data_IF_536502012555
#
_entry.id   IF_536502012555
#
_cell.length_a   1.000
_cell.length_b   1.000
_cell.length_c   1.000
_cell.angle_alpha   90.00
_cell.angle_beta   90.00
_cell.angle_gamma   90.00
#
_symmetry.space_group_name_H-M   'P 1'
#
loop_
_entity.id
_entity.type
_entity.pdbx_description
1 polymer ?
#
# COMPACT_ATOMS: atom_id res chain seq x y z
N UNK A 1 30.36 9.19 -1.54
CA UNK A 1 29.43 10.31 -1.61
C UNK A 1 28.01 9.54 -0.34
N UNK A 2 28.60 9.54 0.63
CA UNK A 2 27.23 8.90 1.55
C UNK A 2 26.33 9.69 1.33
N UNK A 3 25.09 9.29 0.48
CA UNK A 3 23.69 10.39 0.41
C UNK A 3 23.54 10.39 1.60
N UNK A 4 23.07 10.80 2.21
CA UNK A 4 22.27 11.37 3.93
C UNK A 4 20.90 10.83 3.19
N UNK A 5 20.46 9.57 4.21
CA UNK A 5 18.93 9.09 4.41
C UNK A 5 17.78 10.37 3.77
N UNK A 6 17.52 10.21 2.90
CA UNK A 6 16.06 10.93 2.68
C UNK A 6 15.51 10.96 3.61
N UNK A 7 15.06 12.10 4.14
CA UNK A 7 14.10 12.01 5.19
C UNK A 7 12.86 11.71 4.92
N UNK A 8 12.13 10.95 5.56
CA UNK A 8 10.73 9.91 5.43
C UNK A 8 9.68 11.78 5.16
N UNK A 9 8.86 11.00 3.99
CA UNK A 9 7.64 12.41 3.58
C UNK A 9 7.06 12.61 4.99
N UNK A 10 6.40 13.36 5.52
CA UNK A 10 5.56 13.89 6.43
C UNK A 10 3.69 12.97 5.82
N UNK A 11 3.47 12.10 6.76
CA UNK A 11 1.68 12.52 6.38
C UNK A 11 0.96 13.03 7.34
N UNK A 12 -0.22 13.58 6.13
CA UNK A 12 -1.16 14.67 6.36
C UNK A 12 -2.48 13.87 6.77
N UNK A 13 -3.02 13.09 7.81
CA UNK A 13 -4.24 12.51 7.63
C UNK A 13 -4.99 13.48 8.18
N UNK A 14 -5.23 14.59 8.42
CA UNK A 14 -6.78 15.25 7.87
C UNK A 14 -6.44 16.09 6.66
N UNK A 15 -6.19 15.90 5.40
CA UNK A 15 -5.52 16.32 4.50
C UNK A 15 -6.97 15.89 3.57
N UNK A 16 -7.83 14.73 3.87
CA UNK A 16 -9.18 14.28 3.59
C UNK A 16 -9.92 13.99 4.27
N UNK A 17 -10.75 13.80 4.34
CA UNK A 17 -11.44 12.96 5.05
C UNK A 17 -13.07 12.27 4.30
N UNK A 18 -13.67 11.03 5.49
CA UNK A 18 -14.55 10.34 5.07
C UNK A 18 -15.56 9.67 6.15
N UNK A 19 -16.72 9.64 6.44
CA UNK A 19 -17.66 8.73 7.47
C UNK A 19 -16.62 7.77 7.81
N UNK A 20 -16.79 7.73 9.19
CA UNK A 20 -16.00 6.87 10.11
C UNK A 20 -16.63 5.69 10.05
N UNK A 21 -16.05 4.59 9.40
CA UNK A 21 -17.17 3.33 9.62
C UNK A 21 -17.54 2.46 10.79
N UNK A 22 -16.09 2.64 11.79
CA UNK A 22 -16.32 2.71 13.62
C UNK A 22 -17.84 3.42 14.33
N UNK A 23 -17.97 4.08 13.17
CA UNK A 23 -19.29 5.05 14.30
C UNK A 23 -20.64 5.04 13.65
N UNK A 24 -21.50 5.07 14.51
CA UNK A 24 -22.98 4.70 13.53
C UNK A 24 -23.22 6.34 13.52
N UNK A 25 -22.73 7.21 13.44
CA UNK A 25 -23.68 8.74 13.07
C UNK A 25 -21.97 9.23 12.83
N UNK A 26 -22.68 10.69 12.74
CA UNK A 26 -21.56 11.69 11.46
C UNK A 26 -20.13 12.22 11.39
N UNK A 27 -19.53 11.03 12.65
CA UNK A 27 -17.99 11.24 12.50
C UNK A 27 -17.02 10.94 11.53
N UNK A 28 -16.42 12.03 11.25
CA UNK A 28 -15.43 11.87 10.49
C UNK A 28 -14.38 11.00 10.45
N UNK A 29 -13.71 10.52 9.43
CA UNK A 29 -12.39 10.15 9.73
C UNK A 29 -11.36 10.58 8.95
N UNK A 30 -9.87 10.79 8.97
CA UNK A 30 -9.16 10.85 7.81
C UNK A 30 -8.70 9.73 6.94
N UNK A 31 -8.65 9.87 5.89
CA UNK A 31 -7.98 9.17 4.78
C UNK A 31 -6.59 9.33 4.17
N UNK A 32 -5.23 8.48 4.00
CA UNK A 32 -4.41 8.31 3.54
C UNK A 32 -4.25 7.22 2.68
N UNK A 33 -3.99 7.62 1.40
CA UNK A 33 -4.03 7.04 -0.01
C UNK A 33 -2.58 7.04 -0.35
N UNK A 34 -1.73 5.39 -0.36
CA UNK A 34 -0.86 5.40 -0.64
C UNK A 34 -0.71 4.32 -1.85
N UNK A 35 0.77 4.48 -2.43
CA UNK A 35 0.96 2.87 -3.22
C UNK A 35 2.14 2.61 -3.21
N UNK A 36 2.84 3.96 -3.86
CA UNK A 36 4.45 3.73 -4.09
C UNK A 36 4.93 3.17 -5.08
N UNK A 37 4.98 2.55 -6.46
CA UNK A 37 5.48 1.26 -7.29
C UNK A 37 6.67 1.58 -7.49
N UNK A 38 7.78 2.56 -6.71
CA UNK A 38 8.78 2.67 -7.21
C UNK A 38 9.36 4.17 -7.53
N UNK A 39 8.33 4.90 -7.76
CA UNK A 39 8.39 6.38 -7.44
C UNK A 39 6.77 7.07 -6.58
N UNK A 40 7.08 8.23 -6.19
CA UNK A 40 5.59 8.94 -5.87
C UNK A 40 4.38 8.83 -6.81
N UNK A 41 3.25 8.05 -6.66
CA UNK A 41 1.75 8.67 -7.09
C UNK A 41 1.43 10.18 -6.54
N UNK A 42 0.24 10.92 -7.51
CA UNK A 42 -0.16 12.66 -6.98
C UNK A 42 -0.47 11.72 -5.55
N UNK A 43 -1.33 11.02 -5.02
CA UNK A 43 -2.09 10.88 -3.53
C UNK A 43 -0.82 10.37 -2.70
N UNK A 44 0.32 9.70 -3.43
CA UNK A 44 1.71 9.57 -2.13
C UNK A 44 1.99 11.16 -1.39
N UNK A 45 2.20 12.10 -2.94
CA UNK A 45 2.88 13.40 -2.38
C UNK A 45 1.90 14.28 -1.94
N UNK A 46 0.26 13.98 -2.09
CA UNK A 46 -0.33 14.85 -1.39
C UNK A 46 -0.63 14.37 -0.23
N UNK A 47 -0.72 13.17 0.35
CA UNK A 47 -0.90 12.74 1.78
C UNK A 47 0.40 12.43 2.27
N UNK A 48 1.75 12.14 1.73
CA UNK A 48 2.86 12.18 2.50
C UNK A 48 3.29 10.66 2.72
N UNK A 49 2.13 10.01 2.36
CA UNK A 49 1.81 8.52 2.65
C UNK A 49 3.19 7.79 1.51
N UNK A 50 3.42 7.91 0.94
CA UNK A 50 4.50 6.50 0.08
C UNK A 50 5.44 5.76 0.58
N UNK A 51 6.33 6.16 2.05
CA UNK A 51 6.56 5.39 2.63
C UNK A 51 6.06 4.09 3.40
N UNK A 52 4.35 3.69 2.83
CA UNK A 52 3.87 3.20 3.23
C UNK A 52 3.17 1.84 2.70
N UNK A 53 3.89 2.18 1.49
CA UNK A 53 3.89 1.33 0.11
C UNK A 53 5.40 0.33 0.18
N UNK A 54 5.11 -0.66 -0.30
CA UNK A 54 5.88 -2.07 -0.41
C UNK A 54 7.38 -2.08 -1.38
N UNK A 55 7.40 -0.89 -2.32
CA UNK A 55 8.35 -0.53 -3.00
C UNK A 55 9.29 0.47 -2.66
N UNK A 56 8.86 1.32 -1.67
CA UNK A 56 9.28 2.60 -1.05
C UNK A 56 11.38 1.67 -0.60
N UNK A 57 11.47 2.67 -1.33
CA UNK A 57 13.17 2.48 -1.20
C UNK A 57 13.77 2.71 0.30
N UNK A 58 13.94 1.59 1.54
CA UNK A 58 14.38 1.66 2.55
C UNK A 58 16.21 1.93 2.35
N UNK A 59 16.50 2.01 0.97
CA UNK A 59 18.17 2.00 0.87
C UNK A 59 18.36 0.11 1.25
N UNK A 60 19.91 0.31 0.65
CA UNK A 60 20.68 -1.18 1.03
C UNK A 60 20.56 -1.86 2.51
N UNK A 61 19.88 -3.21 2.90
CA UNK A 61 19.70 -3.28 3.90
C UNK A 61 18.70 -2.59 5.12
N UNK A 62 17.96 -2.00 4.32
CA UNK A 62 17.05 -1.04 5.13
C UNK A 62 16.04 -1.73 6.22
N UNK A 63 15.61 -3.44 5.66
CA UNK A 63 14.72 -4.44 6.25
C UNK A 63 15.46 -5.37 5.76
N UNK A 64 15.91 -5.73 7.17
CA UNK A 64 16.04 -7.39 7.92
C UNK A 64 14.79 -8.22 8.47
N UNK A 65 15.00 -9.84 7.69
CA UNK A 65 13.77 -10.38 7.63
C UNK A 65 14.45 -11.85 8.43
N UNK A 66 13.98 -12.66 9.06
CA UNK A 66 14.32 -14.12 9.39
C UNK A 66 13.18 -14.42 8.80
N UNK A 67 13.85 -16.10 8.78
CA UNK A 67 13.04 -17.10 8.40
C UNK A 67 12.40 -18.09 9.14
N UNK A 68 11.16 -18.07 9.55
CA UNK A 68 10.80 -19.32 10.34
C UNK A 68 11.86 -21.16 10.12
N UNK A 69 12.14 -21.18 8.92
CA UNK A 69 13.16 -22.25 8.54
C UNK A 69 14.52 -21.99 8.90
N UNK A 70 15.23 -21.00 8.99
CA UNK A 70 16.27 -20.74 9.28
C UNK A 70 16.45 -20.02 10.38
N UNK A 71 16.09 -20.33 11.80
CA UNK A 71 16.42 -19.23 12.97
C UNK A 71 17.30 -18.90 12.99
N UNK A 72 17.72 -17.58 13.75
CA UNK A 72 19.00 -16.44 13.74
C UNK A 72 19.62 -16.36 12.23
N UNK A 73 19.43 -16.70 11.15
CA UNK A 73 19.98 -16.36 9.70
C UNK A 73 18.82 -14.98 9.38
N UNK A 74 19.34 -13.92 9.64
CA UNK A 74 18.88 -12.63 8.96
C UNK A 74 19.07 -12.25 7.56
N UNK A 75 18.41 -12.09 6.88
CA UNK A 75 18.79 -11.84 5.35
C UNK A 75 18.07 -10.22 5.33
N UNK A 76 19.00 -9.53 4.43
CA UNK A 76 19.07 -7.83 4.02
C UNK A 76 18.05 -7.70 2.91
N UNK A 77 17.46 -6.89 2.92
CA UNK A 77 16.54 -6.09 1.98
C UNK A 77 16.86 -4.66 1.71
N UNK A 78 16.23 -4.57 0.79
CA UNK A 78 16.17 -3.02 -0.25
C UNK A 78 14.52 -2.34 0.79
N UNK A 79 13.94 -2.98 0.17
CA UNK A 79 11.98 -2.61 0.09
C UNK A 79 11.34 -3.76 0.95
N UNK A 80 9.83 -3.65 1.00
CA UNK A 80 9.03 -4.70 1.40
C UNK A 80 8.86 -5.83 0.89
N UNK A 81 8.71 -5.30 -0.81
CA UNK A 81 8.30 -6.56 -1.77
C UNK A 81 9.38 -7.35 -1.80
N UNK A 82 10.55 -7.01 -2.15
CA UNK A 82 11.54 -7.64 -2.32
C UNK A 82 12.05 -8.31 -1.00
N UNK A 83 11.77 -7.93 -0.06
CA UNK A 83 11.65 -9.33 1.20
C UNK A 83 10.66 -10.21 1.17
N UNK A 84 9.03 -9.62 0.83
CA UNK A 84 8.03 -9.91 0.54
C UNK A 84 8.55 -11.16 -0.40
N UNK A 85 8.51 -10.82 -2.19
CA UNK A 85 9.00 -12.08 -3.13
C UNK A 85 10.14 -13.09 -2.43
N UNK A 86 10.53 -12.51 -1.45
CA UNK A 86 11.68 -13.34 -1.25
C UNK A 86 11.37 -14.87 -0.51
N UNK A 87 10.45 -14.76 0.17
CA UNK A 87 9.70 -15.35 1.17
C UNK A 87 9.53 -16.55 0.32
N UNK A 88 8.65 -16.89 -0.82
CA UNK A 88 8.34 -17.78 -1.90
C UNK A 88 9.89 -18.39 -2.56
N UNK A 89 11.08 -17.31 -1.93
CA UNK A 89 12.37 -18.31 -2.82
C UNK A 89 13.39 -18.03 -1.49
N UNK A 90 13.12 -18.69 -0.64
CA UNK A 90 13.79 -18.50 0.42
C UNK A 90 15.21 -18.81 0.37
N UNK A 91 15.73 -20.15 -0.24
CA UNK A 91 16.96 -20.16 -0.42
C UNK A 91 17.92 -19.29 -1.49
N UNK A 92 16.53 -18.88 -2.11
CA UNK A 92 17.70 -17.80 -2.96
C UNK A 92 17.01 -15.98 -2.32
N UNK A 93 17.15 -16.20 -1.55
CA UNK A 93 16.40 -14.90 -0.69
C UNK A 93 17.32 -13.43 -0.96
N UNK A 94 18.75 -13.87 -0.82
CA UNK A 94 19.76 -13.18 -1.34
C UNK A 94 19.62 -12.38 -2.57
N UNK A 95 18.82 -13.10 -3.73
CA UNK A 95 19.12 -12.90 -5.15
C UNK A 95 18.20 -12.00 -5.18
N UNK A 96 17.10 -11.68 -4.40
CA UNK A 96 16.09 -10.48 -4.45
C UNK A 96 17.02 -8.98 -3.16
N UNK A 97 17.43 -9.46 -2.29
CA UNK A 97 18.05 -8.39 -1.36
C UNK A 97 18.37 -7.01 -2.20
N UNK A 98 19.02 -6.45 -3.23
CA UNK A 98 19.19 -5.48 -3.33
C UNK A 98 17.75 -5.01 -4.68
N UNK A 99 17.56 -5.61 -5.12
CA UNK A 99 16.35 -5.56 -6.00
C UNK A 99 15.33 -4.53 -5.98
N UNK A 100 14.83 -3.25 -6.81
CA UNK A 100 13.61 -2.49 -6.67
C UNK A 100 12.33 -3.45 -6.72
N UNK A 101 11.09 -3.19 -5.98
CA UNK A 101 10.05 -4.08 -6.12
C UNK A 101 9.67 -4.20 -7.43
N UNK A 102 9.34 -3.50 -8.53
CA UNK A 102 9.63 -3.71 -9.79
C UNK A 102 10.34 -5.12 -10.24
N UNK A 103 11.82 -4.71 -9.80
CA UNK A 103 13.05 -6.02 -10.29
C UNK A 103 11.96 -7.32 -9.78
N UNK A 104 11.87 -7.26 -8.31
CA UNK A 104 11.43 -8.41 -7.49
C UNK A 104 10.66 -9.06 -7.74
N UNK A 105 8.98 -8.36 -8.26
CA UNK A 105 8.22 -8.77 -8.82
C UNK A 105 8.29 -9.81 -10.10
N UNK A 106 9.44 -8.65 -11.04
CA UNK A 106 9.61 -9.66 -12.19
C UNK A 106 10.72 -10.76 -11.96
N UNK A 107 11.29 -10.96 -11.41
CA UNK A 107 12.04 -11.98 -11.01
C UNK A 107 11.01 -12.92 -10.04
N UNK A 108 9.72 -12.94 -9.74
CA UNK A 108 8.83 -14.11 -9.08
C UNK A 108 8.55 -14.38 -10.65
N UNK A 109 8.00 -13.83 -11.17
CA UNK A 109 7.12 -13.95 -12.48
C UNK A 109 8.12 -15.00 -13.30
N UNK A 110 9.64 -14.39 -13.23
CA UNK A 110 10.51 -15.42 -14.18
C UNK A 110 10.55 -16.72 -12.98
N UNK A 111 11.09 -17.06 -11.86
CA UNK A 111 10.40 -18.33 -11.00
C UNK A 111 9.13 -18.99 -10.79
N UNK A 112 8.15 -18.61 -11.46
CA UNK A 112 6.83 -18.97 -11.57
C UNK A 112 6.55 -20.66 -11.68
N UNK A 113 6.23 -21.27 -10.59
CA UNK A 113 5.75 -22.78 -10.69
C UNK A 113 6.86 -22.99 -9.73
N UNK A 114 8.05 -22.64 -9.07
CA UNK A 114 8.88 -22.74 -8.15
C UNK A 114 8.44 -22.32 -6.73
N UNK A 115 7.79 -21.63 -6.58
CA UNK A 115 7.13 -21.00 -5.61
C UNK A 115 7.53 -22.11 -4.00
N UNK A 116 7.66 -21.61 -2.70
CA UNK A 116 7.44 -22.05 -1.45
C UNK A 116 5.78 -21.10 -1.08
N UNK A 117 4.91 -21.75 -1.45
CA UNK A 117 2.97 -21.53 -0.73
C UNK A 117 3.46 -21.59 0.78
N UNK A 118 4.22 -22.19 1.67
CA UNK A 118 4.41 -21.36 2.95
C UNK A 118 4.98 -20.60 3.41
N UNK A 119 5.80 -19.96 2.21
CA UNK A 119 6.13 -18.66 2.59
C UNK A 119 7.15 -18.60 3.35
N UNK A 120 8.30 -19.61 3.28
CA UNK A 120 9.44 -19.48 4.07
C UNK A 120 9.31 -20.07 5.60
N UNK A 121 7.62 -20.94 5.83
CA UNK A 121 7.59 -21.41 7.25
C UNK A 121 6.54 -20.01 7.96
N UNK A 122 6.25 -18.97 7.10
CA UNK A 122 5.20 -18.31 7.81
C UNK A 122 4.16 -19.21 7.17
N UNK A 123 3.06 -19.83 6.56
CA UNK A 123 2.49 -20.41 6.46
C UNK A 123 1.56 -20.09 5.33
N UNK A 124 1.55 -18.67 5.15
CA UNK A 124 1.00 -17.69 4.05
C UNK A 124 1.04 -16.14 3.34
N UNK A 125 0.79 -15.75 2.01
CA UNK A 125 0.91 -14.33 2.22
C UNK A 125 0.24 -13.89 3.35
N UNK A 126 -0.74 -13.86 3.77
CA UNK A 126 -0.69 -12.75 5.07
C UNK A 126 -0.48 -12.83 6.02
N UNK A 127 0.41 -13.93 6.91
CA UNK A 127 1.30 -14.12 7.45
C UNK A 127 2.73 -13.68 6.93
N UNK A 128 3.27 -13.35 5.55
CA UNK A 128 4.21 -13.74 5.30
C UNK A 128 4.57 -11.86 5.12
N UNK A 129 3.59 -11.56 4.43
CA UNK A 129 3.58 -10.23 4.47
C UNK A 129 3.36 -9.73 5.93
N UNK A 130 2.59 -10.09 7.05
CA UNK A 130 3.06 -9.18 8.34
C UNK A 130 4.01 -9.15 8.77
N UNK A 131 4.65 -10.43 8.90
CA UNK A 131 6.36 -10.35 9.29
C UNK A 131 7.42 -9.73 8.69
N UNK A 132 6.55 -9.18 7.11
CA UNK A 132 7.57 -8.12 6.67
C UNK A 132 7.55 -6.75 6.97
N UNK A 133 5.94 -6.45 7.27
CA UNK A 133 5.43 -5.21 7.68
C UNK A 133 6.25 -4.85 9.28
N UNK A 134 5.94 -5.77 10.34
CA UNK A 134 6.63 -6.02 11.47
C UNK A 134 8.14 -5.45 11.56
N UNK A 135 8.82 -6.26 10.57
CA UNK A 135 10.18 -5.66 10.26
C UNK A 135 10.72 -4.52 9.74
N UNK A 136 9.75 -3.83 8.86
CA UNK A 136 9.69 -2.36 8.06
C UNK A 136 9.46 -1.78 9.06
N UNK A 137 8.00 -1.45 9.80
CA UNK A 137 8.28 -0.62 10.74
C UNK A 137 8.75 -1.15 12.23
N UNK A 138 9.88 -1.37 12.44
CA UNK A 138 10.00 -2.09 13.77
C UNK A 138 9.90 -1.01 14.74
N UNK A 139 9.77 -1.37 16.20
CA UNK A 139 9.53 0.17 16.93
C UNK A 139 11.31 0.68 17.03
N UNK A 140 11.33 1.91 17.06
CA UNK A 140 12.84 2.50 17.23
C UNK A 140 13.36 2.71 15.76
N UNK A 141 12.81 2.62 14.63
CA UNK A 141 12.42 3.14 13.27
C UNK A 141 12.45 4.14 12.58
N UNK A 142 12.44 5.05 11.84
CA UNK A 142 11.89 5.93 11.45
C UNK A 142 10.96 5.36 10.65
N UNK A 143 10.33 4.58 9.96
CA UNK A 143 9.37 4.04 9.24
C UNK A 143 8.23 3.97 10.27
N UNK A 144 8.67 2.91 11.25
CA UNK A 144 7.76 3.19 12.66
C UNK A 144 7.29 4.27 13.14
N UNK A 145 8.08 5.02 13.30
CA UNK A 145 7.86 6.64 13.84
C UNK A 145 6.44 7.33 13.34
N UNK A 146 6.88 7.61 11.59
CA UNK A 146 6.09 7.73 10.30
C UNK A 146 4.90 6.99 10.39
N UNK A 147 4.58 5.66 10.67
CA UNK A 147 3.63 5.16 10.69
C UNK A 147 2.55 5.41 11.51
N UNK A 148 3.06 5.75 13.24
CA UNK A 148 1.91 6.10 14.20
C UNK A 148 1.90 8.09 13.64
N UNK A 149 2.69 8.52 12.91
CA UNK A 149 1.92 9.75 12.61
C UNK A 149 0.91 10.37 11.68
N UNK A 150 0.35 8.74 10.74
CA UNK A 150 -0.99 8.96 10.01
C UNK A 150 -1.60 8.90 11.34
N UNK A 151 -1.77 8.85 12.28
CA UNK A 151 -3.01 8.90 13.70
C UNK A 151 -3.92 7.67 13.41
N UNK A 152 -5.42 8.21 13.46
CA UNK A 152 -6.24 7.77 12.93
C UNK A 152 -6.74 7.33 12.06
N UNK A 153 -5.77 8.08 10.86
CA UNK A 153 -6.44 7.93 9.33
C UNK A 153 -6.57 6.39 9.10
N UNK A 154 -8.00 6.15 7.90
CA UNK A 154 -7.99 4.99 7.61
C UNK A 154 -6.89 4.75 6.51
N UNK A 155 -6.31 3.81 5.80
CA UNK A 155 -4.85 3.79 5.69
C UNK A 155 -5.71 2.52 4.00
N UNK A 156 -5.72 3.62 3.07
CA UNK A 156 -5.96 3.23 1.40
C UNK A 156 -4.84 2.82 0.43
N UNK A 157 -4.35 1.19 0.43
CA UNK A 157 -3.81 1.69 -1.04
C UNK A 157 -4.27 1.33 -2.10
N UNK A 158 -3.93 2.52 -2.83
CA UNK A 158 -4.87 2.82 -3.79
C UNK A 158 -3.86 2.68 -5.48
N UNK A 159 -4.55 2.42 -6.20
CA UNK A 159 -3.81 1.98 -7.77
C UNK A 159 -4.58 2.58 -8.84
N UNK A 160 -3.60 3.80 -9.54
CA UNK A 160 -4.02 4.33 -10.48
C UNK A 160 -4.91 3.92 -11.44
N UNK A 161 -4.94 2.38 -11.64
CA UNK A 161 -5.24 2.14 -12.51
C UNK A 161 -6.25 0.52 -12.31
N UNK A 162 -7.36 0.35 -12.75
CA UNK A 162 -8.86 -0.21 -12.63
C UNK A 162 -8.01 -1.55 -12.80
N UNK A 163 -8.47 -2.42 -11.72
CA UNK A 163 -8.10 -4.26 -12.14
C UNK A 163 -6.97 -4.67 -11.89
N UNK A 164 -6.38 -3.22 -10.88
CA UNK A 164 -4.76 -3.80 -10.54
C UNK A 164 -4.82 -5.41 -9.09
N UNK A 165 -4.20 -4.67 -8.44
CA UNK A 165 -4.21 -5.84 -7.52
C UNK A 165 -5.51 -5.79 -6.47
N UNK A 166 -6.32 -6.72 -6.35
CA UNK A 166 -7.20 -6.66 -5.86
C UNK A 166 -7.69 -7.49 -4.07
N UNK A 167 -6.38 -8.15 -3.88
CA UNK A 167 -6.03 -8.12 -2.54
C UNK A 167 -5.08 -7.46 -1.70
N UNK A 168 -3.60 -6.76 -2.19
CA UNK A 168 -3.14 -5.87 -1.32
C UNK A 168 -4.25 -4.37 -1.76
N UNK A 169 -4.51 -4.12 -2.52
CA UNK A 169 -4.64 -2.51 -2.30
C UNK A 169 -6.47 -2.65 -2.62
N UNK A 170 -6.55 -1.22 -3.08
CA UNK A 170 -8.79 -1.10 -3.48
C UNK A 170 -8.99 -1.76 -4.70
N UNK A 171 -7.79 -2.05 -5.79
CA UNK A 171 -8.06 -2.15 -6.94
C UNK A 171 -8.37 -1.42 -7.91
N UNK A 172 -8.08 -0.06 -7.42
CA UNK A 172 -8.24 1.36 -7.71
C UNK A 172 -9.34 1.50 -7.79
N UNK A 173 -11.22 0.46 -8.70
CA UNK A 173 -12.07 1.16 -8.40
C UNK A 173 -12.92 0.70 -6.76
N UNK A 174 -12.14 0.31 -6.21
CA UNK A 174 -12.50 -0.15 -4.34
C UNK A 174 -13.24 -1.21 -4.56
N UNK A 175 -13.17 -2.53 -5.43
CA UNK A 175 -13.53 -3.47 -5.60
C UNK A 175 -12.71 -4.50 -5.21
N UNK A 176 -10.87 -3.78 -4.44
CA UNK A 176 -10.15 -5.09 -3.63
C UNK A 176 -10.16 -5.12 -2.45
N UNK A 177 -9.45 -5.75 -1.72
CA UNK A 177 -9.89 -6.21 -0.12
C UNK A 177 -8.62 -5.49 0.53
N UNK A 178 -7.83 -4.09 -0.32
CA UNK A 178 -7.05 -3.36 0.94
C UNK A 178 -6.48 -4.15 2.28
N UNK A 179 -5.47 -5.22 2.07
CA UNK A 179 -4.88 -5.73 2.69
C UNK A 179 -3.82 -5.53 3.51
N UNK A 180 -3.39 -4.33 2.61
CA UNK A 180 -2.02 -3.61 3.06
C UNK A 180 -1.97 -2.80 3.93
N UNK A 181 -3.73 -1.66 3.94
CA UNK A 181 -4.15 -0.91 4.59
C UNK A 181 -4.80 -1.13 5.95
N UNK A 182 -5.10 -2.47 5.91
CA UNK A 182 -5.80 -3.42 6.95
C UNK A 182 -4.51 -3.93 8.21
N UNK A 183 -3.42 -4.20 7.51
CA UNK A 183 -2.55 -4.99 8.56
C UNK A 183 -1.58 -3.59 9.16
N UNK A 184 -1.68 -2.73 8.03
CA UNK A 184 -0.71 -1.07 8.57
C UNK A 184 -1.56 -0.81 9.73
N UNK A 185 -2.97 -0.59 9.35
CA UNK A 185 -4.00 -0.28 10.78
C UNK A 185 -3.69 -0.77 11.88
N UNK A 186 -3.44 -2.11 11.96
CA UNK A 186 -3.16 -2.87 13.37
C UNK A 186 -2.19 -3.05 13.40
N UNK A 187 -1.10 -2.76 13.23
CA UNK A 187 0.40 -2.43 13.26
C UNK A 187 0.54 -1.35 13.57
N UNK A 188 -0.25 -0.13 13.24
CA UNK A 188 -0.07 0.88 13.86
C UNK A 188 -0.80 0.94 15.06
N UNK A 189 -1.84 0.15 15.31
CA UNK A 189 -2.61 0.58 16.95
C UNK A 189 -1.51 -0.31 18.01
N UNK A 190 -1.09 -1.35 17.61
CA UNK A 190 0.36 -2.03 18.27
C UNK A 190 0.98 -1.12 18.92
N UNK A 191 1.59 -0.52 17.93
CA UNK A 191 2.76 0.66 18.16
C UNK A 191 2.31 2.01 19.03
N UNK A 192 1.04 2.21 18.83
CA UNK A 192 0.82 3.07 19.67
C UNK A 192 -0.09 2.59 20.70
N UNK A 193 -0.11 1.54 21.27
CA UNK A 193 -0.90 1.21 22.05
C UNK A 193 -2.57 1.27 22.90
N UNK A 194 -3.08 1.83 21.42
CA UNK A 194 -4.36 1.80 21.28
C UNK A 194 -4.87 1.71 20.40
N UNK A 195 -6.40 0.40 20.45
CA UNK A 195 -6.52 -0.73 19.36
C UNK A 195 -7.92 -0.18 18.68
N UNK A 196 -7.51 1.24 18.15
CA UNK A 196 -9.06 1.66 17.56
C UNK A 196 -9.23 1.19 16.57
N UNK A 197 -8.72 1.27 15.24
CA UNK A 197 -8.48 0.63 14.18
C UNK A 197 -8.68 -1.60 14.42
N UNK A 198 -7.83 -1.71 15.15
CA UNK A 198 -8.16 -3.45 15.71
C UNK A 198 -8.84 -4.04 16.47
N UNK A 199 -9.51 -2.73 17.22
CA UNK A 199 -10.89 -3.17 17.80
C UNK A 199 -11.82 -3.59 16.99
N UNK A 200 -12.20 -2.75 16.03
CA UNK A 200 -12.97 -2.30 15.10
C UNK A 200 -12.89 -3.59 13.87
N UNK A 201 -11.86 -3.58 13.44
CA UNK A 201 -11.07 -4.59 12.21
C UNK A 201 -11.80 -6.67 13.27
N UNK A 202 -11.07 -6.40 14.13
CA UNK A 202 -11.60 -7.78 15.00
C UNK A 202 -13.03 -7.48 15.04
N UNK A 203 -13.88 -7.03 15.22
CA UNK A 203 -15.25 -7.45 14.53
C UNK A 203 -15.67 -7.80 13.05
N UNK A 204 -14.50 -7.49 12.43
CA UNK A 204 -15.06 -7.94 10.91
C UNK A 204 -14.38 -9.19 10.48
N UNK A 205 -12.60 -9.28 10.94
CA UNK A 205 -12.02 -10.17 10.32
C UNK A 205 -11.22 -11.13 11.59
N UNK A 206 -11.19 -12.48 11.35
CA UNK A 206 -9.81 -13.28 11.79
C UNK A 206 -8.92 -12.28 11.36
N UNK A 207 -7.91 -11.97 12.55
CA UNK A 207 -7.05 -10.87 11.81
C UNK A 207 -5.92 -11.95 11.80
N UNK A 208 -5.76 -13.43 12.14
CA UNK A 208 -4.84 -14.13 12.19
C UNK A 208 -4.97 -14.67 10.55
N UNK A 209 -5.80 -14.54 9.66
CA UNK A 209 -6.10 -15.00 8.62
C UNK A 209 -6.31 -14.01 7.32
N UNK A 210 -6.49 -13.13 7.94
CA UNK A 210 -7.03 -12.03 6.96
C UNK A 210 -8.43 -12.21 6.68
N UNK A 211 -9.44 -12.96 6.65
CA UNK A 211 -10.49 -13.82 6.71
C UNK A 211 -11.72 -13.05 7.26
N UNK A 212 -12.91 -12.30 6.47
CA UNK A 212 -14.21 -11.86 6.84
C UNK A 212 -14.44 -13.01 8.15
N UNK A 213 -15.45 -12.73 9.14
CA UNK A 213 -15.86 -13.50 9.77
C UNK A 213 -17.05 -14.09 9.24
N UNK A 214 -17.47 -13.24 8.32
CA UNK A 214 -18.97 -13.95 7.70
C UNK A 214 -18.60 -12.98 6.14
N UNK A 215 -19.75 -13.70 5.62
CA UNK A 215 -19.98 -12.95 4.19
C UNK A 215 -21.13 -11.24 4.45
N UNK A 216 -21.43 -10.91 5.25
CA UNK A 216 -22.12 -9.40 5.78
C UNK A 216 -20.82 -9.00 6.74
N UNK A 217 -20.44 -9.54 7.08
CA UNK A 217 -18.92 -8.18 7.31
C UNK A 217 -17.74 -8.31 6.59
N UNK A 218 -17.42 -8.87 5.41
CA UNK A 218 -16.98 -9.04 4.17
C UNK A 218 -17.55 -7.71 3.80
N UNK A 219 -19.07 -7.86 3.28
CA UNK A 219 -19.83 -6.20 2.47
C UNK A 219 -19.40 -5.69 3.70
N UNK A 220 -19.63 -5.43 4.72
CA UNK A 220 -19.71 -4.14 5.02
C UNK A 220 -18.08 -3.54 5.30
N UNK A 221 -17.29 -4.27 5.21
CA UNK A 221 -16.06 -3.89 4.66
C UNK A 221 -15.67 -3.37 3.79
N UNK A 222 -15.82 -4.17 2.29
CA UNK A 222 -16.01 -4.20 1.05
C UNK A 222 -16.72 -2.64 0.71
N UNK A 223 -17.68 -2.28 1.45
CA UNK A 223 -18.17 -0.91 1.72
C UNK A 223 -17.24 0.38 2.17
N UNK A 224 -17.09 -0.06 2.98
CA UNK A 224 -16.06 1.08 3.71
C UNK A 224 -14.97 1.32 2.59
N UNK A 225 -14.09 0.04 1.95
CA UNK A 225 -13.29 0.66 0.66
C UNK A 225 -14.02 1.41 -0.62
N UNK A 226 -14.91 1.19 -0.79
CA UNK A 226 -15.99 1.68 -1.77
C UNK A 226 -15.59 2.98 -1.26
N UNK A 227 -16.43 3.43 -0.01
CA UNK A 227 -16.55 4.75 -0.36
C UNK A 227 -15.45 5.52 -0.05
N UNK A 228 -14.11 5.15 0.98
CA UNK A 228 -12.72 5.62 1.02
C UNK A 228 -12.02 5.45 -0.75
N UNK A 229 -12.40 4.97 -1.60
CA UNK A 229 -12.00 4.95 -3.08
C UNK A 229 -12.90 6.30 -3.47
N UNK A 230 -14.09 6.50 -3.44
CA UNK A 230 -15.18 7.26 -4.02
C UNK A 230 -14.23 9.10 -3.48
N UNK A 231 -13.68 8.85 -2.47
CA UNK A 231 -13.41 10.30 -1.89
C UNK A 231 -12.25 10.44 -2.46
N UNK A 232 -11.43 9.64 -2.56
CA UNK A 232 -9.78 9.95 -2.83
C UNK A 232 -10.06 9.95 -4.50
N UNK A 233 -10.95 9.09 -5.57
CA UNK A 233 -11.35 9.56 -6.85
C UNK A 233 -12.11 10.63 -7.07
N UNK A 234 -12.85 11.33 -5.71
CA UNK A 234 -13.61 12.59 -6.05
C UNK A 234 -12.48 13.80 -6.43
N UNK A 235 -11.08 13.27 -5.20
CA UNK A 235 -10.27 14.35 -5.34
C UNK A 235 -9.26 14.38 -6.75
N UNK A 236 -8.60 13.26 -6.87
CA UNK A 236 -7.63 13.19 -7.68
C UNK A 236 -8.65 13.21 -9.25
N UNK A 237 -9.60 12.81 -9.66
CA UNK A 237 -10.22 12.63 -10.80
C UNK A 237 -10.49 13.51 -11.66
N UNK A 238 -11.08 14.86 -10.73
CA UNK A 238 -11.29 16.09 -11.37
C UNK A 238 -10.15 17.12 -11.60
N UNK A 239 -8.94 16.48 -11.37
CA UNK A 239 -7.50 17.20 -11.62
C UNK A 239 -7.47 16.36 -12.96
N UNK A 240 -7.50 15.59 -13.73
CA UNK A 240 -7.42 14.75 -15.23
C UNK A 240 -8.36 15.60 -16.04
N UNK A 241 -9.80 15.95 -15.79
CA UNK A 241 -10.34 15.99 -16.76
C UNK A 241 -10.29 17.98 -16.80
N UNK A 242 -9.49 18.52 -15.82
CA UNK A 242 -9.37 19.98 -16.24
C UNK A 242 -8.01 20.47 -16.91
N UNK A 243 -7.32 18.97 -16.59
CA UNK A 243 -5.96 18.70 -17.58
C UNK A 243 -6.25 18.61 -19.00
N UNK A 244 -7.21 18.19 -19.53
CA UNK A 244 -7.51 17.94 -20.94
C UNK A 244 -8.14 18.44 -21.32
N UNK A 245 -9.53 19.74 -21.13
CA UNK A 245 -10.14 20.57 -21.79
C UNK A 245 -9.94 21.96 -21.25
N UNK A 246 -8.28 22.31 -21.98
CA UNK A 246 -7.92 23.76 -21.98
C UNK A 246 -7.12 23.51 -23.51
N UNK A 247 -7.83 23.51 -24.80
CA UNK A 247 -7.53 24.67 -25.87
C UNK A 247 -9.13 24.27 -26.63
N UNK A 248 -9.79 25.42 -27.02
CA UNK A 248 -10.58 26.07 -27.94
C UNK A 248 -10.17 25.82 -29.59
N UNK A 249 -10.26 24.26 -30.05
CA UNK A 249 -9.87 24.47 -31.63
C UNK A 249 -10.64 25.89 -32.08
N UNK A 250 -10.54 26.94 -32.66
CA UNK A 250 -11.22 27.82 -33.25
C UNK A 250 -11.73 27.31 -34.86
N UNK A 251 -12.52 26.95 -35.05
CA UNK A 251 -13.71 26.56 -35.94
C UNK A 251 -12.16 27.64 -37.26
N UNK A 252 -12.49 26.76 -38.81
CA UNK A 252 -12.98 27.38 -40.10
C UNK A 252 -12.47 28.68 -40.88
N UNK A 253 -11.70 28.54 -41.81
CA UNK A 253 -11.85 28.71 -43.21
C UNK A 253 -11.26 28.41 -44.06
N UNK A 254 -12.41 28.54 -45.17
CA UNK A 254 -12.59 27.52 -46.54
C UNK A 254 -12.13 28.19 -47.31
N UNK A 255 -11.22 27.10 -48.52
CA UNK A 255 -11.27 27.22 -50.02
C UNK A 255 -10.59 28.47 -50.76
N UNK A 256 -9.74 28.03 -51.33
CA UNK A 256 -9.75 27.89 -52.89
C UNK A 256 -8.72 27.91 -53.92
N UNK A 257 -8.56 27.16 -54.86
CA UNK A 257 -8.01 26.77 -56.06
C UNK A 257 -6.86 26.98 -56.45
N UNK A 258 -5.97 26.12 -56.94
CA UNK A 258 -4.80 25.96 -57.62
C UNK A 258 -5.79 26.69 -59.66
N UNK A 259 -5.11 26.82 -60.25
CA UNK A 259 -3.38 27.20 -60.47
C UNK A 259 -2.22 28.29 -61.63
N UNK A 260 -1.65 28.60 -62.66
CA UNK A 260 -0.93 27.49 -63.12
C UNK A 260 0.25 26.61 -62.93
#
# INVERSE_FOLDING_TARGET
>A
VTSSPSRLPEPRPEALKFDDPRSSGERQVGILAFHHPGRSEAWDDFFGAGFLGNHFDLGRGGLHLESPLEPGRRRAFANAEAAFQALHFWPLAGDFADLSGEQALRKRQQLRGKEDLNCAGFLNDWRGMQAVLEMKFKPGTPPASALRRTRDAFLLEHHAVAGGDTVWSNGGTGNGKNWMGLQLMVLRDRLSGTPSWTGHLGTLFDLSSGQPLSTATAQQWQETVRRATSVVAGKFGRSRAAAQGGAPDGAAASRAASPP
#
